data_IF_906768016626
#
_entry.id   IF_906768016626
#
_cell.length_a   1.000
_cell.length_b   1.000
_cell.length_c   1.000
_cell.angle_alpha   90.00
_cell.angle_beta   90.00
_cell.angle_gamma   90.00
#
_symmetry.space_group_name_H-M   'P 1'
#
loop_
_entity.id
_entity.type
_entity.pdbx_description
1 polymer ?
#
# COMPACT_ATOMS: atom_id res chain seq x y z
N UNK A 1 10.15 17.50 7.25
CA UNK A 1 9.76 16.17 7.22
C UNK A 1 10.88 15.70 7.46
N UNK A 2 10.56 14.28 8.23
CA UNK A 2 11.79 13.31 8.85
C UNK A 2 11.87 12.72 7.19
N UNK A 3 12.83 12.81 6.30
CA UNK A 3 12.89 12.30 4.89
C UNK A 3 13.07 10.67 5.46
N UNK A 4 13.53 10.02 6.58
CA UNK A 4 14.03 8.72 6.93
C UNK A 4 12.34 8.09 6.82
N UNK A 5 11.12 8.29 7.72
CA UNK A 5 10.09 8.20 7.86
C UNK A 5 9.03 7.79 7.03
N UNK A 6 9.03 9.07 5.72
CA UNK A 6 8.75 9.05 4.31
C UNK A 6 9.08 8.19 3.46
N UNK A 7 10.42 7.86 3.23
CA UNK A 7 11.10 6.91 2.38
C UNK A 7 10.29 5.61 2.90
N UNK A 8 10.75 4.85 4.19
CA UNK A 8 10.32 3.56 4.59
C UNK A 8 8.26 3.66 4.46
N UNK A 9 7.83 4.57 4.65
CA UNK A 9 6.18 4.68 4.33
C UNK A 9 5.81 4.16 3.17
N UNK A 10 6.97 4.86 2.39
CA UNK A 10 6.95 5.10 1.02
C UNK A 10 7.35 3.34 0.23
N UNK A 11 7.99 2.66 1.04
CA UNK A 11 8.71 1.31 0.42
C UNK A 11 7.60 0.48 1.00
N UNK A 12 7.52 0.53 2.24
CA UNK A 12 6.31 -0.38 3.19
C UNK A 12 5.05 -0.34 2.12
N UNK A 13 4.29 0.83 1.81
CA UNK A 13 3.13 1.17 0.98
C UNK A 13 3.17 0.33 -0.42
N UNK A 14 4.63 0.64 -1.19
CA UNK A 14 4.66 -0.19 -2.27
C UNK A 14 4.60 -1.53 -2.08
N UNK A 15 5.60 -1.67 -1.13
CA UNK A 15 5.75 -3.38 -1.14
C UNK A 15 4.21 -4.22 -0.52
N UNK A 16 3.25 -3.24 0.28
CA UNK A 16 1.91 -4.06 0.60
C UNK A 16 1.51 -4.09 -0.45
N UNK A 17 1.03 -2.70 -1.58
CA UNK A 17 0.21 -2.83 -2.35
C UNK A 17 0.59 -3.59 -3.36
N UNK A 18 2.13 -3.77 -3.55
CA UNK A 18 2.44 -4.57 -4.57
C UNK A 18 2.03 -5.98 -4.62
N UNK A 19 2.33 -6.38 -3.29
CA UNK A 19 1.86 -8.09 -2.70
C UNK A 19 0.70 -8.51 -2.55
N UNK A 20 -0.13 -7.25 -2.35
CA UNK A 20 -1.29 -7.33 -2.21
C UNK A 20 -1.56 -7.77 -3.87
N UNK A 21 -1.47 -6.80 -5.05
CA UNK A 21 -1.87 -7.28 -6.42
C UNK A 21 -1.60 -8.60 -6.66
N UNK A 22 -0.49 -9.40 -6.18
CA UNK A 22 0.47 -10.09 -6.66
C UNK A 22 -0.74 -11.54 -5.82
N UNK A 23 -0.94 -11.48 -4.39
CA UNK A 23 -1.70 -12.24 -3.80
C UNK A 23 -3.06 -12.38 -4.26
N UNK A 24 -3.73 -11.48 -4.38
CA UNK A 24 -5.28 -11.83 -4.93
C UNK A 24 -5.53 -11.79 -6.32
N UNK A 25 -4.51 -11.20 -7.20
CA UNK A 25 -4.42 -11.54 -8.64
C UNK A 25 -3.72 -12.39 -9.58
N UNK A 26 -2.89 -12.64 -8.79
CA UNK A 26 -2.24 -14.21 -9.74
C UNK A 26 -3.08 -14.96 -9.83
N UNK A 27 -2.30 -16.13 -10.81
CA UNK A 27 -3.14 -17.38 -10.55
C UNK A 27 -3.42 -18.31 -9.97
N UNK A 28 -1.96 -17.99 -8.65
CA UNK A 28 -1.54 -19.33 -7.37
C UNK A 28 -2.47 -19.05 -6.27
N UNK A 29 -3.83 -18.06 -6.44
CA UNK A 29 -4.50 -18.12 -5.61
C UNK A 29 -5.60 -18.82 -5.29
N UNK A 30 -5.33 -20.30 -3.71
CA UNK A 30 -6.36 -21.38 -4.01
C UNK A 30 -5.64 -22.41 -4.31
N UNK A 31 -4.35 -22.46 -5.26
CA UNK A 31 -3.39 -23.05 -5.34
C UNK A 31 -2.30 -24.03 -4.84
N UNK A 32 -2.38 -22.69 -3.49
CA UNK A 32 -0.95 -23.22 -2.64
C UNK A 32 -2.00 -22.84 -1.02
N UNK A 33 -1.26 -24.08 -0.17
CA UNK A 33 -1.53 -23.97 1.12
C UNK A 33 -2.61 -22.96 1.92
N UNK A 34 -3.52 -22.81 2.33
CA UNK A 34 -4.27 -22.16 3.02
C UNK A 34 -3.32 -21.34 4.03
N UNK A 35 -2.45 -21.87 4.51
CA UNK A 35 -1.60 -20.77 5.63
C UNK A 35 -0.99 -20.47 4.83
N UNK A 36 -0.20 -20.62 3.69
CA UNK A 36 0.43 -19.87 3.40
C UNK A 36 -0.05 -18.12 2.86
N UNK A 37 -1.44 -18.12 2.47
CA UNK A 37 -2.38 -17.45 2.24
C UNK A 37 -2.41 -16.39 3.03
N UNK A 38 -2.81 -17.42 4.34
CA UNK A 38 -2.90 -16.45 5.99
C UNK A 38 -1.45 -15.47 6.16
N UNK A 39 -0.42 -16.65 5.88
CA UNK A 39 0.84 -15.90 6.43
C UNK A 39 1.12 -14.57 5.54
N UNK A 40 1.45 -14.68 4.62
CA UNK A 40 1.84 -13.71 3.42
C UNK A 40 0.61 -12.51 3.41
N UNK A 41 -0.56 -12.77 3.22
CA UNK A 41 -1.51 -11.54 3.64
C UNK A 41 -1.32 -11.42 5.21
N UNK A 42 -0.62 -11.48 6.39
CA UNK A 42 -0.66 -11.04 7.61
C UNK A 42 0.92 -9.91 7.74
N UNK A 43 2.15 -10.89 6.53
CA UNK A 43 3.02 -9.90 6.22
C UNK A 43 2.75 -8.67 5.28
N UNK A 44 1.92 -8.83 4.74
CA UNK A 44 1.68 -7.54 4.00
C UNK A 44 0.23 -6.39 4.85
N UNK A 45 -0.48 -6.69 5.86
CA UNK A 45 -1.38 -6.46 6.60
C UNK A 45 -0.20 -5.51 7.77
N UNK A 46 0.77 -6.01 8.00
CA UNK A 46 1.61 -5.61 8.67
C UNK A 46 2.40 -4.41 8.01
N UNK A 47 3.32 -4.42 7.16
CA UNK A 47 3.69 -3.14 6.30
C UNK A 47 2.63 -2.24 5.95
N UNK A 48 1.34 -2.68 5.25
CA UNK A 48 0.47 -1.32 5.57
C UNK A 48 -0.18 -0.84 6.99
N UNK A 49 0.25 -1.31 7.72
CA UNK A 49 0.09 -0.90 9.11
C UNK A 49 1.63 0.24 9.70
N UNK A 50 2.48 -0.22 9.05
CA UNK A 50 3.73 0.10 9.39
C UNK A 50 3.85 1.23 8.34
N UNK A 51 3.40 1.16 6.78
CA UNK A 51 2.96 2.90 5.80
C UNK A 51 2.37 3.33 6.67
N UNK A 52 1.35 3.45 7.29
CA UNK A 52 -0.18 4.54 7.50
C UNK A 52 0.47 4.66 9.09
N UNK A 53 0.79 3.41 10.11
CA UNK A 53 1.80 4.88 11.33
C UNK A 53 2.95 5.37 10.57
N UNK A 54 4.25 5.34 9.86
CA UNK A 54 4.75 6.30 9.15
C UNK A 54 4.49 7.37 9.06
N UNK A 55 3.57 7.86 8.16
CA UNK A 55 3.31 9.14 7.60
C UNK A 55 2.52 9.55 8.04
N UNK A 56 1.76 9.67 9.84
CA UNK A 56 1.13 10.24 10.23
C UNK A 56 2.00 11.45 10.59
N UNK A 57 3.17 11.19 11.61
CA UNK A 57 4.13 12.55 11.48
C UNK A 57 4.34 13.41 10.45
N UNK A 58 5.08 13.19 9.75
CA UNK A 58 5.28 13.85 7.97
C UNK A 58 4.14 14.28 7.20
N UNK A 59 2.99 13.84 7.14
CA UNK A 59 1.53 14.37 6.98
C UNK A 59 1.40 15.73 7.51
N UNK A 60 1.09 15.52 8.79
CA UNK A 60 0.92 16.75 9.68
C UNK A 60 1.69 17.97 9.47
N UNK A 61 2.94 17.74 9.47
CA UNK A 61 3.98 18.33 9.48
C UNK A 61 3.90 19.20 7.99
N UNK A 62 3.24 18.54 7.09
CA UNK A 62 3.05 18.23 5.73
C UNK A 62 1.77 19.83 5.76
N UNK A 63 1.07 19.37 6.02
CA UNK A 63 -0.45 20.32 6.65
C UNK A 63 0.15 21.45 7.15
N UNK A 64 0.76 21.36 8.25
CA UNK A 64 1.05 22.59 9.00
C UNK A 64 1.93 23.71 8.38
N UNK A 65 2.83 22.99 6.93
CA UNK A 65 3.59 24.03 6.67
C UNK A 65 3.04 24.38 5.38
N UNK A 66 1.93 23.75 4.81
CA UNK A 66 1.54 23.85 3.78
C UNK A 66 -0.15 23.49 3.79
N UNK A 67 -1.53 24.52 4.25
CA UNK A 67 -2.15 23.98 4.47
C UNK A 67 -3.25 23.47 3.22
N UNK A 68 -2.94 24.03 1.77
CA UNK A 68 -3.21 23.62 0.81
C UNK A 68 -3.23 22.14 0.73
N UNK A 69 -2.06 21.55 1.15
CA UNK A 69 -2.31 20.27 0.35
C UNK A 69 -3.04 18.95 1.71
N UNK A 70 -4.14 19.91 3.01
CA UNK A 70 -4.58 19.34 3.43
C UNK A 70 -5.54 17.92 3.31
N UNK A 71 -6.29 18.46 1.62
CA UNK A 71 -7.14 17.62 0.88
C UNK A 71 -6.09 15.60 0.60
N UNK A 72 -5.38 16.38 -0.27
CA UNK A 72 -4.11 15.72 -0.49
C UNK A 72 -3.53 14.55 0.44
N UNK A 73 -2.98 14.77 1.54
CA UNK A 73 -2.35 14.38 3.01
C UNK A 73 -3.75 13.58 3.38
N UNK A 74 -4.77 14.11 3.56
CA UNK A 74 -6.28 13.00 4.03
C UNK A 74 -6.64 12.00 3.63
N UNK A 75 -6.73 12.30 2.36
CA UNK A 75 -7.09 11.35 1.07
C UNK A 75 -5.52 10.31 0.84
N UNK A 76 -4.69 10.45 1.23
CA UNK A 76 -3.85 9.93 1.26
C UNK A 76 -3.78 9.35 2.35
N UNK A 77 -3.74 9.49 4.16
CA UNK A 77 -4.15 9.27 4.91
C UNK A 77 -5.28 7.77 5.05
N UNK A 78 -6.47 8.31 4.47
CA UNK A 78 -7.90 7.69 4.63
C UNK A 78 -7.36 6.23 3.31
N UNK A 79 -6.74 6.39 2.49
CA UNK A 79 -6.65 5.19 1.87
C UNK A 79 -5.38 4.08 2.58
N UNK A 80 -4.45 4.45 2.73
CA UNK A 80 -3.09 3.98 3.37
C UNK A 80 -3.82 2.89 4.26
N UNK A 81 -4.65 3.55 5.26
CA UNK A 81 -5.65 3.22 6.64
C UNK A 81 -6.34 2.29 6.15
N UNK A 82 -7.41 2.69 4.79
CA UNK A 82 -8.24 1.84 4.69
C UNK A 82 -7.92 0.28 3.91
N UNK A 83 -5.97 0.60 3.53
CA UNK A 83 -5.44 -0.51 3.03
C UNK A 83 -5.48 -1.61 3.67
N UNK A 84 -4.65 -1.22 5.28
CA UNK A 84 -4.10 -1.24 5.98
C UNK A 84 -5.58 -2.20 6.78
N UNK A 85 -6.90 -1.60 6.98
CA UNK A 85 -8.09 -2.35 7.97
C UNK A 85 -8.60 -3.65 7.03
N UNK A 86 -8.81 -3.36 5.34
CA UNK A 86 -8.93 -4.14 4.64
C UNK A 86 -8.39 -5.24 4.71
N UNK A 87 -7.08 -5.19 4.43
CA UNK A 87 -6.28 -6.22 4.30
C UNK A 87 -6.25 -7.00 5.61
N UNK A 88 -5.96 -6.52 7.06
CA UNK A 88 -6.15 -7.40 7.75
C UNK A 88 -8.04 -8.09 7.98
N UNK A 89 -8.91 -7.52 7.66
CA UNK A 89 -10.22 -7.95 7.63
C UNK A 89 -10.26 -9.32 6.58
N UNK A 90 -9.03 -9.15 5.49
CA UNK A 90 -9.13 -10.27 4.49
C UNK A 90 -8.44 -11.27 5.27
N UNK A 91 -6.89 -11.32 5.98
CA UNK A 91 -6.71 -12.43 6.31
C UNK A 91 -7.33 -12.98 7.44
N UNK A 92 -8.26 -12.28 8.81
CA UNK A 92 -8.91 -12.50 9.33
C UNK A 92 -10.27 -13.18 9.14
N UNK A 93 -10.98 -12.93 7.58
CA UNK A 93 -11.53 -13.58 6.82
C UNK A 93 -11.17 -14.85 6.65
N UNK A 94 -9.85 -15.42 6.00
CA UNK A 94 -8.84 -16.09 5.58
C UNK A 94 -9.25 -17.16 7.11
N UNK A 95 -8.27 -16.64 8.18
CA UNK A 95 -8.31 -17.81 9.17
C UNK A 95 -9.94 -18.31 9.69
N UNK A 96 -10.72 -17.49 9.50
CA UNK A 96 -12.58 -18.04 9.84
C UNK A 96 -12.88 -18.89 8.95
N UNK A 97 -12.19 -19.44 7.64
CA UNK A 97 -11.96 -20.16 6.45
C UNK A 97 -13.91 -19.54 5.93
N UNK A 98 -13.52 -17.93 5.67
CA UNK A 98 -15.02 -16.97 4.65
C UNK A 98 -14.19 -16.95 3.60
N UNK A 99 -13.75 -17.64 2.72
CA UNK A 99 -12.59 -17.71 1.82
C UNK A 99 -13.15 -16.74 0.37
N UNK A 100 -14.07 -16.57 0.34
CA UNK A 100 -15.28 -15.90 -0.57
C UNK A 100 -15.19 -14.02 -0.38
N UNK A 101 -15.30 -14.03 1.27
CA UNK A 101 -14.69 -12.65 1.92
C UNK A 101 -13.43 -12.05 2.13
N UNK A 102 -12.62 -12.96 2.15
CA UNK A 102 -11.00 -13.09 2.28
C UNK A 102 -10.93 -11.97 0.75
N UNK A 103 -11.01 -13.10 -0.39
CA UNK A 103 -10.96 -12.63 -1.56
C UNK A 103 -11.44 -11.38 -2.09
N UNK A 104 -12.80 -10.78 -1.58
CA UNK A 104 -13.18 -9.60 -1.99
C UNK A 104 -12.64 -8.59 -1.22
N UNK A 105 -12.41 -8.64 -0.13
CA UNK A 105 -11.66 -7.44 1.03
C UNK A 105 -10.56 -7.39 0.75
N UNK A 106 -9.61 -8.42 0.09
CA UNK A 106 -8.14 -8.43 0.03
C UNK A 106 -7.71 -7.44 -1.45
N UNK A 107 -8.95 -7.57 -2.53
CA UNK A 107 -9.11 -7.11 -3.60
C UNK A 107 -9.66 -5.54 -3.50
N UNK A 108 -10.45 -5.35 -2.69
CA UNK A 108 -10.72 -3.72 -1.91
C UNK A 108 -9.29 -3.14 -1.21
N UNK A 109 -8.96 -4.00 -0.51
CA UNK A 109 -7.32 -3.36 0.15
C UNK A 109 -6.72 -2.72 -0.78
N UNK A 110 -6.48 -3.61 -2.32
CA UNK A 110 -5.52 -3.30 -3.56
C UNK A 110 -5.83 -2.54 -3.76
N UNK A 111 -7.47 -2.04 -4.26
CA UNK A 111 -8.00 -0.74 -4.64
C UNK A 111 -7.54 0.22 -4.13
N UNK A 112 -7.80 0.32 -2.82
CA UNK A 112 -7.17 1.58 -2.12
C UNK A 112 -5.63 1.70 -1.60
N UNK A 113 -5.24 0.71 -2.25
CA UNK A 113 -3.86 0.60 -1.80
C UNK A 113 -3.10 1.68 -3.45
N UNK A 114 -3.83 1.06 -4.28
CA UNK A 114 -3.73 2.29 -5.95
C UNK A 114 -3.76 2.91 -5.76
N UNK A 115 -5.14 3.35 -4.84
CA UNK A 115 -5.72 4.85 -4.45
C UNK A 115 -4.57 5.96 -3.89
N UNK A 116 -4.29 5.21 -3.50
CA UNK A 116 -3.11 5.83 -2.73
C UNK A 116 -1.94 6.49 -3.39
N UNK A 117 -1.72 5.97 -4.21
CA UNK A 117 -0.72 6.36 -5.34
C UNK A 117 -0.83 7.74 -5.96
N UNK A 118 -2.12 8.24 -5.77
CA UNK A 118 -2.41 9.57 -6.61
C UNK A 118 -2.03 10.79 -5.57
N UNK A 119 -2.81 10.59 -4.83
CA UNK A 119 -2.04 11.90 -3.38
C UNK A 119 -0.70 11.78 -3.33
N UNK A 120 0.23 10.40 -2.90
CA UNK A 120 1.20 10.33 -2.76
C UNK A 120 2.26 11.42 -3.98
N UNK A 121 1.91 11.09 -5.35
CA UNK A 121 1.85 11.72 -6.53
C UNK A 121 2.10 13.79 -6.30
N UNK A 122 0.68 13.46 -6.18
CA UNK A 122 0.09 14.98 -5.42
C UNK A 122 1.39 15.78 -4.21
N UNK A 123 0.91 15.22 -3.67
CA UNK A 123 2.39 15.49 -2.27
C UNK A 123 3.64 15.77 -2.91
N UNK A 124 4.43 14.50 -3.65
CA UNK A 124 5.46 14.72 -4.20
C UNK A 124 5.97 16.12 -5.29
N UNK A 125 4.81 15.97 -6.14
CA UNK A 125 4.79 16.91 -7.67
C UNK A 125 5.11 18.18 -6.90
N UNK A 126 4.46 18.57 -5.69
CA UNK A 126 4.32 19.84 -5.23
C UNK A 126 5.92 20.26 -4.31
N UNK A 127 6.03 19.26 -3.47
CA UNK A 127 7.27 19.08 -3.24
C UNK A 127 8.84 19.69 -3.57
N UNK A 128 8.49 19.23 -5.34
CA UNK A 128 9.57 19.02 -6.34
C UNK A 128 9.41 20.71 -6.90
N UNK A 129 8.48 21.42 -7.18
CA UNK A 129 8.12 22.11 -7.63
C UNK A 129 7.52 21.74 -9.37
N UNK A 130 7.31 20.95 -10.13
CA UNK A 130 7.52 20.02 -11.20
C UNK A 130 5.69 19.74 -11.50
N UNK A 131 4.84 20.47 -10.53
CA UNK A 131 3.49 20.77 -11.38
C UNK A 131 3.12 19.75 -12.29
N UNK A 132 2.02 19.72 -12.84
CA UNK A 132 1.36 18.50 -13.48
C UNK A 132 1.91 17.14 -14.27
N UNK A 133 3.10 17.93 -14.38
CA UNK A 133 3.56 16.09 -15.48
C UNK A 133 4.90 15.43 -14.15
N UNK A 134 4.58 15.98 -13.22
CA UNK A 134 5.80 15.55 -12.06
C UNK A 134 4.70 14.88 -11.58
N UNK A 135 2.99 15.05 -11.60
CA UNK A 135 2.16 13.61 -10.95
C UNK A 135 2.26 12.43 -11.84
N UNK A 136 2.30 12.56 -13.21
CA UNK A 136 2.44 11.32 -13.91
C UNK A 136 3.74 10.78 -13.91
N UNK A 137 4.72 10.75 -13.91
CA UNK A 137 6.27 10.58 -13.37
C UNK A 137 6.06 9.88 -11.83
N UNK A 138 5.62 10.76 -11.19
CA UNK A 138 5.06 10.16 -9.87
C UNK A 138 4.56 8.34 -9.49
N UNK A 139 3.23 9.16 -10.39
CA UNK A 139 2.20 7.34 -10.41
C UNK A 139 3.09 6.33 -11.02
N UNK A 140 3.87 6.72 -12.08
CA UNK A 140 4.56 5.72 -12.66
C UNK A 140 5.79 5.19 -11.97
N UNK A 141 6.32 5.70 -11.18
CA UNK A 141 7.55 5.67 -10.55
C UNK A 141 6.63 4.42 -9.11
N UNK A 142 5.73 5.14 -8.85
CA UNK A 142 5.01 4.03 -7.32
C UNK A 142 5.04 2.70 -7.59
N UNK A 143 3.87 2.62 -9.14
CA UNK A 143 3.44 1.56 -10.04
C UNK A 143 4.89 0.97 -9.96
N UNK A 144 5.74 1.22 -10.36
CA UNK A 144 7.25 0.29 -10.80
C UNK A 144 7.80 -0.45 -9.77
N UNK A 145 7.85 0.75 -8.32
CA UNK A 145 8.10 0.51 -7.29
C UNK A 145 7.64 -0.83 -6.57
N UNK A 146 5.71 -0.77 -6.54
CA UNK A 146 4.96 -1.69 -6.09
C UNK A 146 5.40 -3.22 -7.07
N UNK A 147 5.14 -2.97 -8.50
CA UNK A 147 5.34 -4.48 -9.12
C UNK A 147 6.76 -4.81 -8.53
N UNK A 148 7.81 -3.85 -8.61
CA UNK A 148 9.14 -4.50 -8.50
C UNK A 148 9.41 -4.91 -6.97
N UNK A 149 9.20 -4.50 -5.72
CA UNK A 149 8.91 -5.12 -4.55
C UNK A 149 8.00 -6.11 -4.28
N UNK A 150 6.68 -6.12 -4.67
CA UNK A 150 5.80 -6.91 -4.97
C UNK A 150 6.32 -8.34 -5.69
N UNK A 151 7.16 -8.36 -6.80
CA UNK A 151 8.05 -9.47 -7.17
C UNK A 151 8.68 -10.15 -6.50
N UNK A 152 9.72 -9.05 -6.07
CA UNK A 152 10.94 -9.61 -5.44
C UNK A 152 10.20 -10.29 -3.99
N UNK A 153 9.00 -9.33 -3.57
CA UNK A 153 8.48 -10.21 -2.10
C UNK A 153 7.90 -11.75 -2.69
N UNK A 154 7.01 -11.64 -3.74
CA UNK A 154 6.66 -12.55 -3.96
C UNK A 154 7.58 -13.82 -4.38
N UNK A 155 8.67 -13.86 -5.41
CA UNK A 155 9.43 -14.10 -5.46
C UNK A 155 10.28 -14.80 -4.13
N UNK A 156 10.90 -14.02 -3.05
CA UNK A 156 11.33 -14.81 -1.99
C UNK A 156 10.37 -15.64 -1.06
N UNK A 157 8.96 -15.18 -1.43
CA UNK A 157 7.91 -16.58 -0.43
C UNK A 157 7.49 -17.76 -1.18
N UNK A 158 8.02 -17.36 -2.47
CA UNK A 158 7.93 -18.93 -3.15
C UNK A 158 8.86 -19.55 -3.95
N UNK A 159 9.60 -18.40 -3.75
CA UNK A 159 11.13 -18.98 -4.25
C UNK A 159 12.11 -20.04 -3.47
N UNK A 160 11.32 -21.46 -2.74
CA UNK A 160 12.08 -22.67 -1.77
C UNK A 160 11.00 -23.49 -2.91
#
# INVERSE_FOLDING_TARGET
MDVPAVVLAIVLAETAVGGLVFLWFAPTWGAVRHGYEILLGSTLALMAWGASASLRVPLETTVERSPELAGPAQQLETAVFATAVLATASVVALAVRAAGIGRWTGVAATAAGLASFVPFAILRAERLGEGGAGIASGIVELVAGAFLLGAIWDGMVLGH
#
